data_IF_233613784271
#
_entry.id   IF_233613784271
#
_cell.length_a   1.000
_cell.length_b   1.000
_cell.length_c   1.000
_cell.angle_alpha   90.00
_cell.angle_beta   90.00
_cell.angle_gamma   90.00
#
_symmetry.space_group_name_H-M   'P 1'
#
loop_
_entity.id
_entity.type
_entity.pdbx_description
1 polymer ?
#
# COMPACT_ATOMS: atom_id res chain seq x y z
N UNK A 1 -13.30 -0.54 17.07
CA UNK A 1 -12.43 0.46 17.14
C UNK A 1 -12.89 1.13 15.32
N UNK A 2 -12.86 2.27 15.71
CA UNK A 2 -13.51 2.76 13.99
C UNK A 2 -11.85 3.66 13.29
N UNK A 3 -11.43 2.51 12.58
CA UNK A 3 -10.13 3.60 12.19
C UNK A 3 -10.67 4.74 11.03
N UNK A 4 -10.16 5.68 11.02
CA UNK A 4 -10.24 6.83 10.15
C UNK A 4 -9.51 5.97 8.41
N UNK A 5 -10.74 6.56 7.68
CA UNK A 5 -10.93 5.59 6.77
C UNK A 5 -9.47 6.36 5.65
N UNK A 6 -8.84 7.58 5.75
CA UNK A 6 -7.79 8.00 4.97
C UNK A 6 -6.41 7.22 5.85
N UNK A 7 -6.84 6.99 6.86
CA UNK A 7 -5.37 6.34 7.65
C UNK A 7 -5.45 4.46 7.65
N UNK A 8 -6.35 4.11 7.74
CA UNK A 8 -6.78 2.16 7.36
C UNK A 8 -6.15 2.45 5.71
N UNK A 9 -6.77 3.28 4.70
CA UNK A 9 -6.25 2.89 3.11
C UNK A 9 -4.65 3.22 3.24
N UNK A 10 -4.17 3.68 3.84
CA UNK A 10 -2.43 3.78 3.71
C UNK A 10 -1.84 2.38 4.28
N UNK A 11 -2.36 2.13 5.78
CA UNK A 11 -2.10 0.96 5.72
C UNK A 11 -2.70 -0.54 5.36
N UNK A 12 -3.44 -0.39 4.83
CA UNK A 12 -3.61 -1.49 3.49
C UNK A 12 -3.25 -1.87 2.39
N UNK A 13 -3.29 -0.49 1.79
CA UNK A 13 -2.41 -0.83 0.67
C UNK A 13 -0.73 -0.71 1.24
N UNK A 14 0.08 -0.22 1.91
CA UNK A 14 1.13 -0.48 2.48
C UNK A 14 1.03 -2.56 2.80
N UNK A 15 0.05 -2.80 3.15
CA UNK A 15 -0.21 -4.31 3.08
C UNK A 15 -0.18 -5.32 1.81
N UNK A 16 -1.18 -4.61 0.86
CA UNK A 16 -0.95 -5.14 -0.37
C UNK A 16 0.23 -5.08 -0.79
N UNK A 17 1.14 -3.89 -0.72
CA UNK A 17 2.46 -3.97 -1.61
C UNK A 17 3.48 -4.88 -1.20
N UNK A 18 3.04 -4.94 0.47
CA UNK A 18 4.06 -6.52 1.56
C UNK A 18 3.83 -7.55 0.84
N UNK A 19 2.73 -7.99 0.31
CA UNK A 19 2.26 -9.30 -0.14
C UNK A 19 1.90 -9.48 -1.42
N UNK A 20 1.89 -8.76 -2.42
CA UNK A 20 1.56 -8.41 -3.91
C UNK A 20 3.12 -8.46 -4.25
N UNK A 21 3.25 -10.15 -4.99
CA UNK A 21 4.68 -9.62 -6.05
C UNK A 21 4.78 -9.12 -6.79
N UNK A 22 5.92 -8.46 -6.79
CA UNK A 22 6.30 -7.34 -7.80
C UNK A 22 4.90 -6.42 -8.23
N UNK A 23 4.35 -5.50 -6.76
CA UNK A 23 2.77 -4.69 -6.85
C UNK A 23 3.52 -3.31 -7.90
N UNK A 24 2.65 -3.35 -8.39
CA UNK A 24 2.65 -1.66 -9.17
C UNK A 24 1.00 -0.73 -9.51
N UNK A 25 1.30 0.08 -9.71
CA UNK A 25 -0.14 0.79 -10.15
C UNK A 25 -1.12 -0.16 -10.56
N UNK A 26 -1.15 -0.88 -11.96
CA UNK A 26 -2.12 -1.51 -12.50
C UNK A 26 -2.25 -2.72 -11.71
N UNK A 27 -1.61 -3.90 -10.95
CA UNK A 27 -1.66 -4.82 -10.10
C UNK A 27 -2.30 -4.28 -8.71
N UNK A 28 -2.06 -3.26 -8.22
CA UNK A 28 -2.70 -2.71 -7.11
C UNK A 28 -4.10 -1.98 -7.38
N UNK A 29 -4.51 -1.56 -8.85
CA UNK A 29 -5.69 -1.37 -8.97
C UNK A 29 -7.03 -2.63 -8.84
N UNK A 30 -6.16 -3.41 -10.03
CA UNK A 30 -6.60 -4.53 -9.94
C UNK A 30 -7.46 -5.63 -8.95
N UNK A 31 -6.45 -5.18 -7.76
CA UNK A 31 -6.84 -5.86 -6.57
C UNK A 31 -8.23 -5.23 -5.68
N UNK A 32 -7.71 -3.70 -5.70
CA UNK A 32 -8.64 -3.00 -4.83
C UNK A 32 -9.67 -2.60 -5.74
N UNK A 33 -9.65 -1.84 -6.93
CA UNK A 33 -10.96 -1.05 -7.64
C UNK A 33 -10.34 -0.07 -7.37
N UNK A 34 -9.72 0.65 -6.84
CA UNK A 34 -9.47 2.30 -6.54
C UNK A 34 -9.52 2.65 -8.22
N UNK A 35 -9.51 3.79 -8.23
CA UNK A 35 -8.81 4.90 -8.88
C UNK A 35 -7.17 4.96 -9.19
N UNK A 36 -7.07 5.03 -10.24
CA UNK A 36 -5.42 5.54 -10.12
C UNK A 36 -4.62 6.28 -9.56
N UNK A 37 -5.29 7.93 -9.71
CA UNK A 37 -5.09 8.86 -8.52
C UNK A 37 -5.01 8.17 -6.95
N UNK A 38 -5.85 7.59 -6.51
CA UNK A 38 -6.32 7.15 -5.40
C UNK A 38 -4.96 6.75 -5.08
N UNK A 39 -4.55 5.29 -5.66
CA UNK A 39 -3.38 4.31 -5.23
C UNK A 39 -2.24 5.51 -5.68
N UNK A 40 -1.90 6.30 -6.33
CA UNK A 40 -0.49 6.83 -6.39
C UNK A 40 -0.43 7.93 -5.08
N UNK A 41 -1.53 8.47 -4.89
CA UNK A 41 -1.62 9.49 -3.62
C UNK A 41 -1.37 8.47 -2.17
N UNK A 42 -1.82 7.80 -2.13
CA UNK A 42 -1.53 6.87 -0.99
C UNK A 42 -0.51 6.31 -1.02
N UNK A 43 0.72 5.52 -2.13
CA UNK A 43 1.96 5.20 -2.33
C UNK A 43 2.74 6.58 -1.78
N UNK A 44 2.34 8.10 -3.14
CA UNK A 44 3.66 8.76 -2.38
C UNK A 44 3.49 9.49 -0.87
N UNK A 45 2.14 9.25 -0.26
CA UNK A 45 1.73 9.38 1.48
C UNK A 45 2.39 8.56 2.79
N UNK A 46 3.13 7.23 2.12
CA UNK A 46 3.29 6.56 2.89
C UNK A 46 5.10 6.98 3.51
N UNK A 47 6.02 7.51 3.08
CA UNK A 47 7.12 8.16 3.56
C UNK A 47 6.86 9.13 4.64
N UNK A 48 5.99 9.95 4.79
CA UNK A 48 5.24 10.82 5.22
C UNK A 48 4.38 10.34 6.27
N UNK A 49 4.52 9.08 6.79
CA UNK A 49 3.98 8.07 7.87
C UNK A 49 5.36 8.04 8.50
N UNK A 50 6.21 7.34 8.13
CA UNK A 50 7.75 6.78 8.26
C UNK A 50 7.75 5.24 7.78
N UNK A 51 6.86 4.60 6.57
CA UNK A 51 6.48 3.43 6.12
C UNK A 51 8.19 3.76 4.85
N UNK A 52 9.09 3.16 4.55
CA UNK A 52 9.86 3.30 3.54
C UNK A 52 9.01 2.41 1.79
N UNK A 53 9.23 3.13 1.47
CA UNK A 53 8.45 2.51 -0.31
C UNK A 53 9.61 3.31 -1.41
N UNK A 54 10.02 2.12 -1.87
CA UNK A 54 11.13 2.06 -3.32
C UNK A 54 10.47 1.83 -4.42
N UNK A 55 10.74 2.12 -5.29
CA UNK A 55 10.90 1.67 -6.76
C UNK A 55 11.77 1.03 -7.64
N UNK A 56 11.72 -0.19 -7.55
CA UNK A 56 12.78 -0.52 -8.32
C UNK A 56 12.56 -1.09 -10.07
N UNK A 57 13.29 -0.65 -10.69
CA UNK A 57 13.38 -0.57 -12.24
C UNK A 57 14.52 -1.76 -12.86
N UNK A 58 14.30 -3.12 -13.03
CA UNK A 58 15.10 -3.77 -13.50
C UNK A 58 15.59 -3.53 -14.88
N UNK A 59 15.57 -1.97 -15.57
CA UNK A 59 16.51 -2.11 -16.58
C UNK A 59 15.69 -1.95 -17.92
N UNK A 60 14.79 -3.24 -17.87
CA UNK A 60 13.67 -3.34 -19.23
C UNK A 60 13.25 -2.12 -19.28
N UNK A 61 13.08 -1.64 -20.92
CA UNK A 61 12.28 -0.67 -21.66
C UNK A 61 11.10 -1.73 -21.66
N UNK A 62 10.11 -0.17 -20.62
CA UNK A 62 8.48 -0.92 -20.69
C UNK A 62 8.22 -0.88 -19.58
N UNK A 63 8.48 -0.09 -18.51
CA UNK A 63 7.70 0.56 -17.32
C UNK A 63 7.27 -0.58 -16.28
N UNK A 64 7.79 -1.16 -16.61
CA UNK A 64 8.04 -3.05 -15.45
C UNK A 64 8.49 -2.90 -14.29
N UNK A 65 8.51 -1.82 -13.47
CA UNK A 65 8.91 -1.00 -11.98
C UNK A 65 8.01 -1.85 -11.17
N UNK A 66 8.25 -2.13 -9.92
CA UNK A 66 7.44 -2.41 -8.83
C UNK A 66 8.14 -1.72 -7.57
N UNK A 67 7.02 -1.45 -6.83
CA UNK A 67 7.29 -1.05 -5.25
C UNK A 67 7.59 -2.44 -4.47
N UNK A 68 8.58 -1.58 -3.10
CA UNK A 68 8.72 -2.38 -2.53
C UNK A 68 9.16 -1.51 -1.02
N UNK A 69 8.21 -2.54 -0.06
CA UNK A 69 8.42 -1.85 1.08
C UNK A 69 10.10 -2.35 1.81
N UNK A 70 10.68 -1.68 2.61
CA UNK A 70 12.17 -1.80 2.64
C UNK A 70 12.06 -1.50 4.79
N UNK A 71 10.64 -0.77 5.10
CA UNK A 71 10.30 -0.47 6.74
C UNK A 71 9.13 -0.71 6.70
N UNK A 72 8.72 -0.45 7.94
CA UNK A 72 7.13 -0.71 8.44
C UNK A 72 7.25 1.26 8.87
N UNK A 73 8.70 1.20 9.39
CA UNK A 73 8.97 2.35 10.27
C UNK A 73 8.41 2.02 11.55
N UNK A 74 7.17 3.20 11.64
CA UNK A 74 6.64 3.02 13.25
C UNK A 74 5.69 2.22 13.50
N UNK A 75 5.32 1.38 12.25
CA UNK A 75 4.12 0.14 12.50
C UNK A 75 4.80 -1.33 12.91
N UNK A 76 3.73 -2.24 13.37
CA UNK A 76 4.25 -3.29 13.48
C UNK A 76 3.29 -3.91 12.07
N UNK A 77 4.41 -4.81 11.55
CA UNK A 77 3.69 -5.46 10.34
C UNK A 77 2.71 -6.70 10.90
N UNK A 78 3.10 -7.09 11.86
CA UNK A 78 1.81 -8.39 12.72
C UNK A 78 0.92 -7.93 12.91
N UNK A 79 0.85 -6.64 13.87
CA UNK A 79 -0.06 -5.78 14.00
C UNK A 79 -1.15 -5.39 12.91
N UNK A 80 -0.80 -5.11 11.86
CA UNK A 80 -1.29 -4.55 10.54
C UNK A 80 -2.04 -6.03 9.97
N UNK A 81 -1.49 -6.72 9.64
CA UNK A 81 -1.68 -8.09 9.03
C UNK A 81 -3.43 -8.61 10.34
N UNK A 82 -3.04 -8.94 11.13
CA UNK A 82 -3.95 -9.36 12.21
C UNK A 82 -5.04 -8.48 11.88
N UNK A 83 -5.30 -7.07 11.72
CA UNK A 83 -6.34 -5.84 11.49
C UNK A 83 -6.86 -6.10 10.29
N UNK A 84 -6.10 -6.78 9.14
CA UNK A 84 -6.86 -6.28 8.00
C UNK A 84 -8.38 -5.98 7.61
N UNK A 85 -9.05 -6.99 8.10
CA UNK A 85 -10.36 -7.15 7.89
C UNK A 85 -10.67 -5.89 8.50
N UNK A 86 -10.44 -5.23 9.48
CA UNK A 86 -10.85 -3.76 10.35
C UNK A 86 -10.41 -3.10 9.85
N UNK A 87 -8.96 -2.82 8.69
CA UNK A 87 -8.90 -2.08 7.94
C UNK A 87 -9.50 -1.72 6.87
N UNK A 88 -10.32 -2.97 6.34
CA UNK A 88 -10.90 -3.23 5.14
C UNK A 88 -12.77 -2.39 5.00
N UNK A 89 -12.88 -2.77 6.65
CA UNK A 89 -14.18 -2.34 7.02
C UNK A 89 -14.15 -0.92 7.36
N UNK A 90 -13.32 -0.10 7.23
CA UNK A 90 -13.21 1.40 7.61
C UNK A 90 -13.40 1.91 6.29
N UNK A 91 -13.15 1.29 5.21
CA UNK A 91 -12.94 1.48 3.89
C UNK A 91 -14.11 1.73 3.51
N UNK A 92 -15.49 0.88 3.65
CA UNK A 92 -16.46 0.67 2.98
C UNK A 92 -17.71 2.17 3.82
N UNK A 93 -17.23 2.89 4.49
CA UNK A 93 -17.81 3.99 5.02
C UNK A 93 -17.63 5.29 3.74
#
# INVERSE_FOLDING_TARGET
>A
MELNPVFARRLYLALLVEHTERPNVPRLIEQTGWPRRTIQDVLKALPGLGIELTFIQDGRRHNDGYYKLSDWGPFDLQWVESREQDLMASLAV
#
